data_IF_546610686382
#
_entry.id   IF_546610686382
#
_cell.length_a   1.000
_cell.length_b   1.000
_cell.length_c   1.000
_cell.angle_alpha   90.00
_cell.angle_beta   90.00
_cell.angle_gamma   90.00
#
_symmetry.space_group_name_H-M   'P 1'
#
loop_
_entity.id
_entity.type
_entity.pdbx_description
1 polymer ?
#
# COMPACT_ATOMS: atom_id res chain seq x y z
N UNK A 1 3.51 -26.25 57.74
CA UNK A 1 3.79 -25.90 57.08
C UNK A 1 2.80 -25.46 55.92
N UNK A 2 2.44 -24.27 55.85
CA UNK A 2 1.53 -23.31 55.25
C UNK A 2 1.30 -22.97 53.94
N UNK A 3 0.43 -23.71 53.09
CA UNK A 3 0.98 -23.07 51.75
C UNK A 3 -0.60 -22.29 51.76
N UNK A 4 0.08 -21.17 51.11
CA UNK A 4 -0.59 -19.92 51.17
C UNK A 4 -1.57 -19.76 49.83
N UNK A 5 -2.23 -20.31 49.07
CA UNK A 5 -3.60 -20.01 48.13
C UNK A 5 -3.31 -18.77 47.88
N UNK A 6 -2.52 -18.09 47.10
CA UNK A 6 -2.86 -16.82 46.14
C UNK A 6 -4.51 -16.81 45.69
N UNK A 7 -5.63 -16.55 45.74
CA UNK A 7 -6.96 -16.18 44.57
C UNK A 7 -6.14 -14.87 44.25
N UNK A 8 -6.52 -15.26 42.77
CA UNK A 8 -7.08 -14.28 41.72
C UNK A 8 -8.10 -13.69 41.51
N UNK A 9 -8.24 -12.82 42.25
CA UNK A 9 -10.12 -12.33 42.05
C UNK A 9 -10.19 -11.67 40.84
N UNK A 10 -10.84 -11.90 40.28
CA UNK A 10 -11.33 -11.27 39.03
C UNK A 10 -12.15 -9.73 39.00
N UNK A 11 -11.89 -8.88 39.32
CA UNK A 11 -12.39 -7.70 38.90
C UNK A 11 -12.72 -7.19 37.69
N UNK A 12 -14.08 -7.05 37.68
CA UNK A 12 -15.30 -6.34 36.50
C UNK A 12 -14.15 -5.52 35.18
N UNK A 13 -14.24 -5.99 34.57
CA UNK A 13 -14.14 -5.42 32.75
C UNK A 13 -15.25 -5.24 31.94
N UNK A 14 -16.14 -3.89 32.37
CA UNK A 14 -17.60 -3.61 31.35
C UNK A 14 -16.86 -4.08 30.12
N UNK A 15 -18.06 -4.31 29.18
CA UNK A 15 -18.11 -5.08 27.83
C UNK A 15 -17.58 -3.47 26.85
N UNK A 16 -16.21 -3.29 27.07
CA UNK A 16 -15.65 -1.76 26.37
C UNK A 16 -15.80 -2.27 24.74
N UNK A 17 -16.40 -1.31 23.73
CA UNK A 17 -16.57 -1.45 22.71
C UNK A 17 -14.90 -1.43 22.28
N UNK A 18 -14.53 -2.87 21.30
CA UNK A 18 -13.15 -3.18 20.32
C UNK A 18 -12.62 -1.73 20.03
N UNK A 19 -11.54 -0.64 20.37
CA UNK A 19 -11.47 0.00 19.34
C UNK A 19 -10.49 -0.59 18.51
N UNK A 20 -10.84 -0.53 17.31
CA UNK A 20 -9.66 -1.04 15.98
C UNK A 20 -8.74 -0.55 16.11
N UNK A 21 -7.83 -1.00 16.97
CA UNK A 21 -6.15 -0.90 16.88
C UNK A 21 -5.65 -1.10 15.48
N UNK A 22 -5.88 0.28 14.68
CA UNK A 22 -4.72 0.16 13.49
C UNK A 22 -3.87 0.42 13.89
N UNK A 23 -3.03 -0.29 13.81
CA UNK A 23 -1.19 -0.38 13.91
C UNK A 23 -0.63 0.48 13.50
N UNK A 24 -0.11 1.39 14.55
CA UNK A 24 0.77 2.52 14.16
C UNK A 24 1.83 2.51 13.17
N UNK A 25 1.27 2.52 12.00
CA UNK A 25 2.64 2.87 10.99
C UNK A 25 3.38 3.68 11.56
N UNK A 26 4.57 3.70 10.94
CA UNK A 26 6.05 4.14 10.99
C UNK A 26 5.63 5.80 10.27
N UNK A 27 6.37 6.80 10.74
CA UNK A 27 5.17 8.29 10.13
C UNK A 27 5.93 8.37 9.09
N UNK A 28 5.08 8.57 8.12
CA UNK A 28 5.35 8.69 6.54
C UNK A 28 5.45 10.45 6.13
N UNK A 29 4.74 11.10 7.53
CA UNK A 29 4.03 12.57 7.21
C UNK A 29 5.04 13.26 6.12
N UNK A 30 6.17 13.23 5.83
CA UNK A 30 6.77 14.05 4.57
C UNK A 30 6.68 13.50 3.11
N UNK A 31 6.59 12.28 3.20
CA UNK A 31 5.87 11.17 1.95
C UNK A 31 4.38 11.76 1.36
N UNK A 32 3.59 11.74 2.76
CA UNK A 32 2.20 11.75 2.74
C UNK A 32 1.85 13.38 2.17
N UNK A 33 2.25 14.12 2.56
CA UNK A 33 2.47 15.43 2.32
C UNK A 33 2.93 15.96 0.90
N UNK A 34 3.53 15.52 0.49
CA UNK A 34 4.45 15.57 -0.99
C UNK A 34 3.01 15.13 -2.55
N UNK A 35 2.70 13.94 -1.63
CA UNK A 35 1.98 13.13 -2.62
C UNK A 35 0.28 14.11 -3.20
N UNK A 36 -0.21 14.81 -2.12
CA UNK A 36 -1.23 15.29 -2.13
C UNK A 36 -1.49 16.26 -2.92
N UNK A 37 -0.09 17.43 -3.01
CA UNK A 37 0.28 18.42 -3.63
C UNK A 37 0.57 18.17 -4.73
N UNK A 38 1.14 16.73 -5.59
CA UNK A 38 1.16 16.75 -6.06
C UNK A 38 0.10 16.09 -7.37
N UNK A 39 -0.85 15.66 -7.07
CA UNK A 39 -1.96 14.94 -7.49
C UNK A 39 -1.57 13.64 -8.14
N UNK A 40 -0.82 13.03 -7.58
CA UNK A 40 -0.16 12.00 -8.46
C UNK A 40 -0.18 10.41 -7.23
N UNK A 41 -1.39 10.03 -7.33
CA UNK A 41 -1.52 8.84 -6.36
C UNK A 41 -0.78 7.92 -6.24
N UNK A 42 -0.03 7.47 -7.31
CA UNK A 42 1.37 6.42 -7.41
C UNK A 42 2.33 6.95 -7.10
N UNK A 43 3.14 7.90 -6.55
CA UNK A 43 4.26 8.62 -6.21
C UNK A 43 5.13 8.02 -7.84
N UNK A 44 4.62 8.65 -9.00
CA UNK A 44 5.42 8.16 -9.98
C UNK A 44 6.17 9.30 -10.09
N UNK A 45 7.48 8.34 -10.52
CA UNK A 45 8.90 9.37 -10.77
C UNK A 45 9.22 9.67 -13.03
N UNK A 46 9.67 10.88 -13.05
CA UNK A 46 10.15 11.25 -13.76
C UNK A 46 11.53 10.53 -14.07
N UNK A 47 11.08 9.26 -15.41
CA UNK A 47 12.22 8.43 -15.64
C UNK A 47 13.84 9.35 -16.29
N UNK A 48 13.49 10.74 -16.65
CA UNK A 48 14.66 11.43 -17.31
C UNK A 48 15.43 12.69 -15.79
N UNK A 49 14.68 12.18 -15.14
CA UNK A 49 14.88 13.37 -13.39
C UNK A 49 14.84 12.97 -12.21
N UNK A 50 14.30 12.01 -12.50
CA UNK A 50 13.95 10.58 -10.85
C UNK A 50 12.90 11.87 -10.57
N UNK A 51 12.78 12.78 -10.49
CA UNK A 51 11.83 13.79 -9.56
C UNK A 51 10.34 13.45 -9.90
N UNK A 52 9.74 13.10 -8.83
CA UNK A 52 8.20 12.71 -8.80
C UNK A 52 7.11 13.96 -9.39
N UNK A 53 6.37 13.14 -10.44
CA UNK A 53 5.51 14.09 -11.21
C UNK A 53 4.82 14.40 -10.38
N UNK A 54 3.93 15.84 -11.36
CA UNK A 54 3.24 16.71 -10.92
C UNK A 54 2.58 16.57 -11.84
N UNK A 55 0.87 16.51 -11.62
CA UNK A 55 -0.22 16.24 -12.38
C UNK A 55 -1.60 17.28 -12.13
N UNK A 56 -2.38 17.70 -13.38
CA UNK A 56 -3.17 19.14 -13.32
C UNK A 56 -4.30 18.60 -12.28
N UNK A 57 -4.70 16.91 -12.38
CA UNK A 57 -6.01 16.67 -11.44
C UNK A 57 -5.43 14.95 -11.05
N UNK A 58 -6.33 14.60 -10.07
CA UNK A 58 -6.29 14.01 -9.47
C UNK A 58 -6.17 12.18 -10.64
N UNK A 59 -7.64 12.61 -11.03
CA UNK A 59 -7.35 11.63 -12.25
C UNK A 59 -6.36 11.54 -13.08
N UNK A 60 -6.10 12.39 -13.99
CA UNK A 60 -4.66 12.53 -14.60
C UNK A 60 -3.53 10.97 -14.42
N UNK A 61 -3.34 11.65 -12.41
CA UNK A 61 -2.29 11.32 -12.33
C UNK A 61 -2.88 9.84 -11.73
N UNK A 62 -4.13 9.14 -11.87
CA UNK A 62 -4.20 8.04 -11.83
C UNK A 62 -4.54 7.22 -13.14
N UNK A 63 -4.60 7.92 -13.56
CA UNK A 63 -4.81 7.50 -15.20
C UNK A 63 -3.36 7.10 -15.41
N UNK A 64 -2.15 7.58 -14.87
CA UNK A 64 -0.58 7.49 -15.34
C UNK A 64 -0.41 6.29 -14.61
N UNK A 65 -0.97 6.00 -13.48
CA UNK A 65 -0.32 5.28 -12.66
C UNK A 65 -1.17 3.86 -13.34
N UNK A 66 -2.33 3.82 -14.02
CA UNK A 66 -2.98 2.53 -14.60
C UNK A 66 -1.99 2.25 -16.15
N UNK A 67 -1.75 3.75 -16.61
CA UNK A 67 -1.00 3.49 -18.03
C UNK A 67 0.74 2.46 -17.35
N UNK A 68 0.92 3.30 -16.26
CA UNK A 68 2.16 2.75 -15.76
C UNK A 68 2.47 1.40 -15.28
N UNK A 69 1.15 0.58 -14.98
CA UNK A 69 1.04 -0.19 -14.73
C UNK A 69 0.77 -1.39 -15.51
N UNK A 70 -0.12 -1.09 -16.21
CA UNK A 70 -0.31 -1.52 -17.84
C UNK A 70 0.60 -2.24 -19.16
N UNK A 71 1.96 -1.32 -18.63
CA UNK A 71 3.28 -1.67 -19.06
C UNK A 71 3.95 -2.48 -18.06
N UNK A 72 3.78 -2.59 -17.31
CA UNK A 72 4.34 -3.74 -16.27
C UNK A 72 3.92 -5.22 -15.89
N UNK A 73 2.24 -4.95 -15.87
CA UNK A 73 1.36 -5.93 -16.07
C UNK A 73 1.48 -6.86 -17.72
N UNK A 74 1.55 -6.21 -18.67
CA UNK A 74 1.35 -6.47 -20.00
C UNK A 74 3.02 -7.36 -20.34
N UNK A 75 4.19 -6.70 -19.54
CA UNK A 75 5.93 -7.30 -19.92
C UNK A 75 6.30 -6.18 -20.88
N UNK A 76 5.53 -5.07 -21.47
CA UNK A 76 6.57 -3.92 -22.03
C UNK A 76 7.21 -3.53 -21.10
N UNK A 77 7.38 -3.51 -19.90
CA UNK A 77 8.18 -2.52 -18.94
C UNK A 77 9.86 -3.33 -19.11
N UNK A 78 11.03 -2.49 -19.16
CA UNK A 78 11.93 -3.23 -19.00
C UNK A 78 12.06 -3.61 -17.34
N UNK A 79 11.62 -3.39 -16.90
CA UNK A 79 11.45 -3.49 -15.28
C UNK A 79 10.94 -5.07 -15.02
N UNK A 80 10.06 -5.50 -15.73
CA UNK A 80 9.34 -6.93 -15.45
C UNK A 80 9.16 -7.77 -16.61
N UNK A 81 8.54 -8.69 -16.25
CA UNK A 81 9.06 -10.06 -17.51
C UNK A 81 7.58 -11.02 -16.91
N UNK A 82 7.86 -12.20 -17.61
CA UNK A 82 6.62 -13.16 -17.28
C UNK A 82 6.45 -13.97 -16.11
N UNK A 83 7.54 -13.97 -15.28
CA UNK A 83 7.99 -14.31 -13.98
C UNK A 83 8.18 -14.05 -13.07
N UNK A 84 7.86 -12.21 -13.28
CA UNK A 84 7.89 -10.88 -11.86
C UNK A 84 6.65 -11.36 -10.84
N UNK A 85 6.65 -11.71 -9.94
CA UNK A 85 5.80 -11.56 -8.82
C UNK A 85 5.08 -10.48 -8.14
N UNK A 86 4.46 -10.27 -7.50
CA UNK A 86 4.20 -9.45 -6.58
C UNK A 86 5.11 -8.92 -5.59
N UNK A 87 5.59 -9.91 -5.29
CA UNK A 87 7.24 -9.32 -4.72
C UNK A 87 8.23 -8.57 -5.08
N UNK A 88 8.39 -9.43 -6.07
CA UNK A 88 9.71 -8.56 -7.42
C UNK A 88 8.36 -7.26 -7.74
N UNK A 89 7.89 -7.15 -8.31
CA UNK A 89 7.10 -5.88 -8.53
C UNK A 89 7.25 -4.39 -7.30
N UNK A 90 6.44 -5.26 -6.06
CA UNK A 90 7.31 -3.66 -5.37
C UNK A 90 8.55 -3.77 -4.69
N UNK A 91 9.03 -4.88 -4.60
CA UNK A 91 10.70 -4.49 -4.54
C UNK A 91 11.34 -3.73 -5.58
N UNK A 92 10.89 -3.57 -6.68
CA UNK A 92 11.22 -2.71 -7.80
C UNK A 92 10.59 -1.41 -7.60
N UNK A 93 9.16 -1.14 -7.72
CA UNK A 93 8.21 0.09 -7.39
C UNK A 93 8.53 0.46 -6.31
N UNK A 94 9.05 0.20 -4.36
CA UNK A 94 9.19 0.90 -3.74
C UNK A 94 10.48 0.06 -2.72
N UNK A 95 11.51 0.21 -3.58
CA UNK A 95 12.91 -0.83 -3.28
C UNK A 95 13.07 -0.35 -1.47
N UNK A 96 14.39 -0.87 -1.10
CA UNK A 96 14.35 -1.13 0.40
C UNK A 96 14.83 0.39 0.96
N UNK A 97 15.76 0.80 0.43
CA UNK A 97 16.69 1.64 0.77
C UNK A 97 15.58 3.48 0.43
N UNK A 98 14.23 3.42 0.31
CA UNK A 98 13.38 4.54 0.09
C UNK A 98 12.55 3.99 1.43
N UNK A 99 11.86 2.26 1.54
CA UNK A 99 11.08 2.20 1.51
C UNK A 99 10.65 1.03 2.69
N UNK A 100 10.12 0.67 3.45
CA UNK A 100 10.24 -0.54 4.62
C UNK A 100 8.71 -1.88 3.49
N UNK A 101 10.18 -2.32 2.55
CA UNK A 101 9.34 -3.13 1.43
C UNK A 101 8.56 -4.35 2.17
N UNK A 102 8.80 -4.59 3.47
CA UNK A 102 8.05 -5.66 4.04
C UNK A 102 6.59 -5.12 4.71
N UNK A 103 6.82 -4.03 5.25
CA UNK A 103 5.50 -3.89 5.21
C UNK A 103 4.63 -2.89 4.66
N UNK A 104 5.32 -2.42 3.16
CA UNK A 104 4.44 -2.36 2.33
C UNK A 104 3.87 -3.71 1.01
N UNK A 105 4.46 -4.67 0.86
CA UNK A 105 3.97 -6.02 0.74
C UNK A 105 2.99 -6.30 1.69
N UNK A 106 3.02 -6.30 2.58
CA UNK A 106 1.90 -6.75 4.12
C UNK A 106 0.34 -5.70 3.84
N UNK A 107 0.75 -4.60 3.37
CA UNK A 107 -0.30 -4.00 3.39
C UNK A 107 -1.14 -3.95 1.86
N UNK A 108 -0.38 -4.44 1.26
CA UNK A 108 -0.70 -4.45 -0.64
C UNK A 108 -1.36 -5.42 -0.26
N UNK A 109 -0.82 -6.67 -0.21
CA UNK A 109 -1.51 -8.54 0.02
C UNK A 109 -2.84 -8.08 1.21
N UNK A 110 -2.73 -7.56 1.91
CA UNK A 110 -3.96 -7.35 2.91
C UNK A 110 -5.03 -6.86 2.02
N UNK A 111 -4.82 -5.32 1.49
CA UNK A 111 -6.00 -4.60 0.57
C UNK A 111 -6.43 -5.18 -0.47
N UNK A 112 -5.64 -5.83 -1.29
CA UNK A 112 -6.01 -6.86 -2.53
C UNK A 112 -5.99 -8.26 -2.60
N UNK A 113 -5.71 -8.77 -1.49
CA UNK A 113 -5.90 -10.22 -1.66
C UNK A 113 -5.18 -10.72 -2.59
N UNK A 114 -3.91 -10.54 -3.04
CA UNK A 114 -2.99 -10.92 -3.66
C UNK A 114 -2.15 -11.74 -2.70
N UNK A 115 -1.54 -12.75 -2.78
CA UNK A 115 0.04 -13.19 -2.48
C UNK A 115 1.47 -12.27 -3.23
N UNK A 116 2.67 -12.60 -2.35
CA UNK A 116 3.68 -11.80 -2.46
C UNK A 116 3.93 -13.23 -3.55
N UNK A 117 3.85 -14.31 -4.15
CA UNK A 117 4.32 -15.09 -5.09
C UNK A 117 3.15 -14.81 -5.96
N UNK A 118 1.49 -14.52 -6.14
CA UNK A 118 1.19 -14.25 -7.13
C UNK A 118 1.94 -13.89 -8.34
N UNK A 119 2.03 -13.86 -9.64
CA UNK A 119 2.49 -13.86 -10.90
C UNK A 119 1.72 -12.07 -11.48
N UNK A 120 2.43 -10.97 -11.64
CA UNK A 120 2.06 -9.63 -11.48
C UNK A 120 1.07 -9.92 -12.32
N UNK A 121 1.62 -10.91 -14.26
CA UNK A 121 1.02 -10.34 -15.21
C UNK A 121 -0.67 -10.88 -15.15
N UNK A 122 -0.99 -11.67 -14.54
CA UNK A 122 -2.06 -12.23 -14.43
C UNK A 122 -3.36 -11.78 -13.51
N UNK A 123 -2.91 -10.14 -13.11
CA UNK A 123 -3.46 -9.38 -12.00
C UNK A 123 -4.22 -8.66 -12.66
N UNK A 124 -5.56 -8.45 -12.15
CA UNK A 124 -6.27 -6.99 -12.40
C UNK A 124 -5.62 -5.69 -11.97
N UNK A 125 -4.91 -4.84 -13.26
CA UNK A 125 -4.64 -3.29 -12.89
C UNK A 125 -4.72 -2.66 -11.97
N UNK A 126 -6.85 -2.53 -12.04
CA UNK A 126 -7.34 -1.87 -10.82
C UNK A 126 -7.27 -2.39 -9.53
N UNK A 127 -6.62 -3.56 -9.20
CA UNK A 127 -6.47 -4.40 -8.03
C UNK A 127 -5.32 -3.74 -7.86
N UNK A 128 -4.22 -4.32 -8.73
CA UNK A 128 -3.07 -3.71 -8.54
C UNK A 128 -2.74 -2.17 -7.68
N UNK A 129 -3.56 -0.91 -8.79
CA UNK A 129 -3.43 0.05 -8.50
C UNK A 129 -4.39 0.41 -6.80
N UNK A 130 -5.02 -0.19 -6.33
CA UNK A 130 -5.79 0.00 -5.38
C UNK A 130 -4.77 -0.01 -4.22
N UNK A 131 -4.15 -1.09 -3.84
CA UNK A 131 -2.67 -1.51 -3.15
C UNK A 131 -2.03 -0.42 -3.29
N UNK A 132 -1.26 -0.49 -4.19
CA UNK A 132 -0.78 0.71 -4.32
C UNK A 132 -0.51 2.30 -3.58
N UNK A 133 -2.37 2.84 -3.88
CA UNK A 133 -2.13 3.39 -3.32
C UNK A 133 -3.09 3.63 -1.84
N UNK A 134 -3.33 2.70 -1.80
CA UNK A 134 -3.68 2.28 -0.21
C UNK A 134 -2.28 2.62 0.99
N UNK A 135 -1.15 1.97 0.47
CA UNK A 135 -0.03 2.06 1.04
C UNK A 135 0.58 3.45 1.02
N UNK A 136 0.41 4.14 -0.22
CA UNK A 136 0.96 5.86 -0.58
C UNK A 136 0.21 6.65 0.07
N UNK A 137 -0.97 6.70 -0.12
CA UNK A 137 -2.11 7.75 0.27
C UNK A 137 -3.59 6.51 0.52
N UNK A 138 -3.45 6.38 2.19
CA UNK A 138 -4.83 6.09 2.54
C UNK A 138 -6.07 6.54 2.42
N UNK A 139 -5.82 8.25 2.22
CA UNK A 139 -7.07 9.37 2.69
C UNK A 139 -7.62 9.41 1.20
N UNK A 140 -7.11 9.63 0.29
CA UNK A 140 -6.82 9.36 -1.12
C UNK A 140 -7.38 8.25 -1.71
N UNK A 141 -6.72 6.92 -1.44
CA UNK A 141 -7.49 5.73 -1.49
C UNK A 141 -9.38 5.97 -0.86
N UNK A 142 -9.25 6.52 0.13
CA UNK A 142 -10.68 6.23 0.63
C UNK A 142 -11.58 7.49 0.02
N UNK A 143 -10.84 8.31 -0.73
CA UNK A 143 -11.76 9.37 -1.92
C UNK A 143 -11.87 8.51 -3.13
N UNK A 144 -11.21 7.75 -3.75
CA UNK A 144 -11.38 7.23 -4.78
C UNK A 144 -12.03 5.61 -4.52
N UNK A 145 -12.18 5.27 -3.34
CA UNK A 145 -12.39 4.02 -3.84
C UNK A 145 -13.51 3.58 -2.02
N UNK A 146 -13.61 4.49 -1.31
CA UNK A 146 -15.02 4.25 -0.76
C UNK A 146 -16.34 5.21 -1.04
N UNK A 147 -16.71 4.82 -2.06
CA UNK A 147 -18.37 5.51 -2.69
C UNK A 147 -18.41 4.35 -3.63
N UNK A 148 -18.52 2.99 -2.63
CA UNK A 148 -19.84 2.15 -3.18
C UNK A 148 -20.16 1.22 -1.75
N UNK A 149 -21.43 1.55 -1.58
CA UNK A 149 -22.51 1.00 -0.94
C UNK A 149 -23.68 1.40 -1.34
#
# INVERSE_FOLDING_TARGET
MNNKLLKFEVDHLKPGNPKIVSPDFPNTSNKKLLNRQKNNPGNLRCFKTGEFRVFSTVEKGYAALLHDLDLKISGRSVWTDSTTTIYDFINIYAPAFENDVNTYIKIFCYETGLKETDLLKTQNIKVVAQGIIKVENSDLYCQLYSSKN
#
